data_IF_263247229127
#
_entry.id   IF_263247229127
#
_cell.length_a   1.000
_cell.length_b   1.000
_cell.length_c   1.000
_cell.angle_alpha   90.00
_cell.angle_beta   90.00
_cell.angle_gamma   90.00
#
_symmetry.space_group_name_H-M   'P 1'
#
loop_
_entity.id
_entity.type
_entity.pdbx_description
1 polymer ?
#
# COMPACT_ATOMS: atom_id res chain seq x y z
N UNK A 1 62.14 -19.22 14.96
CA UNK A 1 60.67 -19.76 14.71
C UNK A 1 60.61 -20.13 13.63
N UNK A 2 60.50 -21.27 13.09
CA UNK A 2 60.50 -21.42 11.64
C UNK A 2 58.58 -20.70 10.70
N UNK A 3 58.87 -19.43 10.33
CA UNK A 3 57.35 -19.23 9.31
C UNK A 3 56.75 -20.17 8.31
N UNK A 4 55.79 -21.13 8.87
CA UNK A 4 55.13 -21.96 8.35
C UNK A 4 54.50 -21.28 7.38
N UNK A 5 55.04 -21.78 6.10
CA UNK A 5 54.23 -21.13 4.67
C UNK A 5 53.12 -21.57 4.30
N UNK A 6 51.98 -20.39 4.72
CA UNK A 6 50.71 -20.85 4.03
C UNK A 6 50.54 -22.26 2.86
N UNK A 7 50.08 -23.00 3.15
CA UNK A 7 50.23 -23.93 2.01
C UNK A 7 49.44 -23.76 0.68
N UNK A 8 50.12 -23.89 -0.38
CA UNK A 8 49.64 -23.11 -1.49
C UNK A 8 48.23 -23.66 -2.24
N UNK A 9 47.73 -24.81 -1.59
CA UNK A 9 45.80 -24.79 -1.95
C UNK A 9 45.19 -24.67 -0.85
N UNK A 10 45.56 -23.89 -0.06
CA UNK A 10 44.92 -23.81 1.16
C UNK A 10 43.46 -23.06 0.79
N UNK A 11 43.37 -21.82 -0.83
CA UNK A 11 42.78 -20.90 -1.53
C UNK A 11 41.94 -22.10 -2.30
N UNK A 12 42.51 -23.16 -3.06
CA UNK A 12 41.75 -24.36 -3.81
C UNK A 12 40.91 -25.39 -2.85
N UNK A 13 41.17 -25.33 -2.03
CA UNK A 13 40.24 -26.69 -0.89
C UNK A 13 39.23 -25.44 -0.44
N UNK A 14 39.88 -24.14 -0.06
CA UNK A 14 38.14 -23.51 0.60
C UNK A 14 38.01 -22.79 -0.20
N UNK A 15 37.75 -22.77 -1.56
CA UNK A 15 37.30 -22.06 -2.61
C UNK A 15 35.74 -22.34 -2.55
N UNK A 16 34.87 -23.38 -2.34
CA UNK A 16 33.65 -23.69 -2.35
C UNK A 16 33.34 -22.90 -1.19
N UNK A 17 33.60 -22.73 0.12
CA UNK A 17 32.73 -22.19 1.37
C UNK A 17 33.40 -20.64 1.22
N UNK A 18 34.10 -20.37 0.23
CA UNK A 18 34.59 -18.71 0.34
C UNK A 18 33.47 -18.16 -0.85
N UNK A 19 33.04 -18.92 -1.89
CA UNK A 19 31.95 -18.25 -2.79
C UNK A 19 30.92 -18.85 -1.90
N UNK A 20 30.41 -19.60 -1.17
CA UNK A 20 29.00 -19.83 -0.37
C UNK A 20 28.74 -18.27 0.21
N UNK A 21 30.50 -18.32 1.09
CA UNK A 21 30.05 -17.66 2.20
C UNK A 21 29.95 -16.04 1.76
N UNK A 22 30.41 -15.60 -0.10
CA UNK A 22 30.69 -14.61 -0.86
C UNK A 22 29.20 -14.17 -0.84
N UNK A 23 28.73 -15.14 -2.12
CA UNK A 23 27.09 -15.06 -2.58
C UNK A 23 26.23 -15.01 -1.51
N UNK A 24 25.95 -15.28 -0.32
CA UNK A 24 25.07 -15.66 0.85
C UNK A 24 25.46 -13.81 1.35
N UNK A 25 26.73 -13.46 1.50
CA UNK A 25 26.85 -12.43 2.33
C UNK A 25 26.28 -10.94 1.23
N UNK A 26 26.42 -11.23 -0.40
CA UNK A 26 26.04 -10.45 -1.09
C UNK A 26 24.63 -10.35 -1.46
N UNK A 27 23.83 -11.52 -1.01
CA UNK A 27 22.63 -11.78 -1.71
C UNK A 27 21.94 -11.03 -0.23
N UNK A 28 22.15 -11.54 1.24
CA UNK A 28 21.90 -10.73 2.20
C UNK A 28 21.83 -9.06 2.48
N UNK A 29 23.22 -8.65 1.70
CA UNK A 29 23.07 -7.09 1.34
C UNK A 29 21.97 -6.63 0.86
N UNK A 30 22.24 -7.44 -0.68
CA UNK A 30 21.18 -6.94 -1.80
C UNK A 30 19.97 -6.93 -1.19
N UNK A 31 19.67 -8.04 -1.29
CA UNK A 31 17.91 -8.48 -0.23
C UNK A 31 17.48 -7.36 1.32
N UNK A 32 18.13 -6.96 1.57
CA UNK A 32 17.72 -6.00 2.67
C UNK A 32 18.17 -4.40 2.24
N UNK A 33 19.11 -4.68 1.02
CA UNK A 33 18.56 -2.96 0.61
C UNK A 33 17.47 -2.89 -0.22
N UNK A 34 17.48 -4.32 -1.06
CA UNK A 34 16.09 -3.91 -2.23
C UNK A 34 14.73 -4.05 -1.12
N UNK A 35 14.68 -4.85 -0.08
CA UNK A 35 13.60 -5.28 0.70
C UNK A 35 13.45 -3.37 1.19
N UNK A 36 13.96 -2.55 1.74
CA UNK A 36 14.25 -1.36 2.58
C UNK A 36 13.63 -0.74 1.42
N UNK A 37 14.07 -0.25 0.37
CA UNK A 37 13.81 0.34 -0.78
C UNK A 37 12.00 0.32 -1.38
N UNK A 38 11.64 -1.27 -1.27
CA UNK A 38 10.61 -1.64 -1.85
C UNK A 38 9.06 -1.24 -0.84
N UNK A 39 9.75 -1.51 0.46
CA UNK A 39 9.09 -1.17 1.78
C UNK A 39 8.56 0.33 1.68
N UNK A 40 9.79 0.91 1.11
CA UNK A 40 8.89 2.49 1.57
C UNK A 40 8.18 3.25 0.22
N UNK A 41 9.17 2.61 -1.24
CA UNK A 41 7.88 2.77 -2.46
C UNK A 41 6.58 2.27 -2.32
N UNK A 42 6.04 0.77 -1.24
CA UNK A 42 4.98 0.72 -1.58
C UNK A 42 4.61 1.46 -0.22
N UNK A 43 5.32 1.70 0.78
CA UNK A 43 4.43 2.56 2.19
C UNK A 43 3.64 4.06 1.67
N UNK A 44 4.90 4.59 0.61
CA UNK A 44 4.27 5.90 -0.26
C UNK A 44 2.95 6.04 -1.03
N UNK A 45 3.04 4.57 -2.10
CA UNK A 45 2.17 4.60 -2.79
C UNK A 45 0.77 4.03 -1.72
N UNK A 46 0.64 3.36 -1.06
CA UNK A 46 -0.90 3.31 -0.56
C UNK A 46 -0.96 4.59 0.35
N UNK A 47 -0.07 5.16 0.62
CA UNK A 47 0.08 6.06 1.66
C UNK A 47 -0.93 7.23 0.91
N UNK A 48 -0.47 7.50 -0.24
CA UNK A 48 -0.63 7.93 -2.08
C UNK A 48 -2.50 7.89 -2.08
N UNK A 49 -2.54 6.60 -2.02
CA UNK A 49 -3.84 5.84 -2.53
C UNK A 49 -4.90 6.37 -1.53
N UNK A 50 -4.48 6.22 0.03
CA UNK A 50 -5.51 6.84 1.11
C UNK A 50 -5.66 7.93 0.97
N UNK A 51 -4.99 9.10 1.03
CA UNK A 51 -4.90 10.36 0.94
C UNK A 51 -6.14 11.02 -0.40
N UNK A 52 -5.73 10.32 -1.23
CA UNK A 52 -6.07 10.68 -2.49
C UNK A 52 -7.96 10.42 -2.55
N UNK A 53 -8.06 9.28 -1.67
CA UNK A 53 -9.67 8.95 -0.91
C UNK A 53 -10.08 9.81 -0.09
N UNK A 54 -9.27 10.15 0.77
CA UNK A 54 -9.87 11.16 2.16
C UNK A 54 -9.79 12.78 1.09
N UNK A 55 -9.23 13.00 0.12
CA UNK A 55 -8.96 14.60 -0.45
C UNK A 55 -10.56 14.33 -1.26
N UNK A 56 -11.55 13.42 -1.96
CA UNK A 56 -12.12 12.95 -2.58
C UNK A 56 -13.33 12.99 -1.81
N UNK A 57 -13.18 12.77 -0.63
CA UNK A 57 -13.85 12.64 0.57
C UNK A 57 -14.43 14.31 1.11
N UNK A 58 -13.06 15.06 1.13
CA UNK A 58 -13.16 16.23 1.55
C UNK A 58 -13.57 17.14 0.52
N UNK A 59 -13.09 17.19 -0.87
CA UNK A 59 -14.39 17.69 -1.92
C UNK A 59 -15.71 18.01 -1.89
N UNK A 60 -16.06 16.49 -1.36
CA UNK A 60 -17.32 16.60 -1.50
C UNK A 60 -18.30 16.86 -0.60
N UNK A 61 -17.16 16.77 0.90
CA UNK A 61 -18.04 17.66 2.14
C UNK A 61 -17.95 19.36 1.48
N UNK A 62 -16.92 19.90 1.33
CA UNK A 62 -16.61 21.18 0.37
C UNK A 62 -17.93 21.34 -0.39
N UNK A 63 -18.06 20.69 -1.37
CA UNK A 63 -19.59 20.97 -2.21
C UNK A 63 -20.94 21.04 -1.12
N UNK A 64 -21.52 19.98 -0.45
CA UNK A 64 -22.25 19.81 0.75
C UNK A 64 -22.38 20.95 1.47
N UNK A 65 -21.06 21.44 1.49
CA UNK A 65 -21.01 22.63 3.00
C UNK A 65 -21.59 23.87 1.95
N UNK A 66 -21.02 24.06 1.05
CA UNK A 66 -21.61 25.37 -0.14
C UNK A 66 -22.52 25.40 -0.23
N UNK A 67 -23.17 23.99 -0.44
CA UNK A 67 -25.00 24.21 -1.37
C UNK A 67 -25.87 23.90 0.04
N UNK A 68 -25.39 24.08 1.35
CA UNK A 68 -26.19 24.28 2.58
C UNK A 68 -26.14 25.62 3.05
N UNK A 69 -25.37 26.46 2.61
CA UNK A 69 -24.97 27.92 2.91
C UNK A 69 -25.85 28.66 1.64
N UNK A 70 -26.04 27.99 0.77
CA UNK A 70 -26.47 29.02 -0.57
C UNK A 70 -27.95 29.18 -0.29
N UNK A 71 -29.10 30.02 -0.05
CA UNK A 71 -29.91 30.67 0.65
C UNK A 71 -30.88 29.77 -0.64
N UNK A 72 -32.19 29.22 -0.17
CA UNK A 72 -32.98 29.18 -1.41
C UNK A 72 -33.76 30.55 -1.94
N UNK A 73 -32.94 30.99 -2.38
CA UNK A 73 -33.53 32.13 -3.35
C UNK A 73 -34.25 31.61 -4.51
N UNK A 74 -35.46 31.58 -4.98
CA UNK A 74 -36.91 31.29 -5.43
C UNK A 74 -36.64 33.00 -6.76
N UNK A 75 -35.74 33.76 -6.67
CA UNK A 75 -35.99 35.19 -7.26
C UNK A 75 -34.76 35.61 -7.64
N UNK A 76 -34.61 35.87 -9.54
CA UNK A 76 -33.59 35.81 -9.98
C UNK A 76 -32.47 37.49 -9.39
N UNK A 77 -31.79 37.40 -9.01
CA UNK A 77 -31.07 38.90 -9.20
C UNK A 77 -29.73 38.42 -9.24
N UNK A 78 -29.09 38.87 -10.69
CA UNK A 78 -27.97 38.69 -11.39
C UNK A 78 -27.08 39.39 -10.20
N UNK A 79 -25.78 39.09 -10.38
CA UNK A 79 -24.25 40.32 -9.97
C UNK A 79 -23.84 40.44 -8.89
N UNK A 80 -23.09 38.84 -8.30
CA UNK A 80 -22.16 39.48 -7.95
C UNK A 80 -21.45 38.00 -6.83
N UNK A 81 -21.00 37.22 -7.92
CA UNK A 81 -19.83 36.23 -7.70
C UNK A 81 -20.12 34.60 -8.56
N UNK A 82 -19.01 34.73 -9.17
CA UNK A 82 -19.13 33.84 -10.63
C UNK A 82 -18.00 32.99 -10.04
N UNK A 83 -19.07 31.60 -9.37
CA UNK A 83 -18.68 30.12 -9.63
C UNK A 83 -19.55 29.05 -8.69
N UNK A 84 -20.91 29.56 -7.96
CA UNK A 84 -21.57 28.52 -7.10
C UNK A 84 -22.66 28.51 -8.00
N UNK A 85 -22.97 29.09 -8.99
CA UNK A 85 -24.06 29.24 -9.69
C UNK A 85 -24.78 28.39 -10.20
N UNK A 86 -24.34 26.78 -10.20
CA UNK A 86 -24.72 25.63 -10.86
C UNK A 86 -25.13 24.54 -10.33
N UNK A 87 -25.32 24.70 -8.23
CA UNK A 87 -25.09 23.73 -7.79
C UNK A 87 -26.26 23.70 -7.34
N UNK A 88 -27.30 22.64 -7.29
CA UNK A 88 -29.30 22.60 -6.52
C UNK A 88 -28.79 23.07 -5.14
N UNK A 89 -29.05 23.99 -4.59
CA UNK A 89 -29.27 24.34 -3.48
C UNK A 89 -30.19 23.06 -2.15
N UNK A 90 -29.17 22.47 -1.29
CA UNK A 90 -30.11 21.68 0.10
C UNK A 90 -30.69 22.34 0.58
N UNK A 91 -31.54 21.55 1.18
CA UNK A 91 -32.63 22.18 2.30
C UNK A 91 -32.21 21.29 3.45
N UNK A 92 -31.34 22.20 4.00
CA UNK A 92 -30.94 22.15 5.11
C UNK A 92 -31.29 21.81 6.19
N UNK A 93 -31.46 20.47 6.60
CA UNK A 93 -31.96 19.77 7.84
C UNK A 93 -30.61 19.85 8.83
N UNK A 94 -31.39 20.60 10.55
CA UNK A 94 -30.06 20.18 11.26
C UNK A 94 -29.25 19.20 11.34
N UNK A 95 -30.12 17.80 11.13
CA UNK A 95 -29.27 16.65 11.18
C UNK A 95 -28.09 16.40 10.23
N UNK A 96 -29.10 16.93 8.63
CA UNK A 96 -27.70 17.12 7.87
C UNK A 96 -26.17 18.10 7.75
N UNK A 97 -26.86 18.92 8.46
CA UNK A 97 -25.78 20.79 8.70
C UNK A 97 -24.52 19.75 9.72
N UNK A 98 -24.78 19.25 10.56
CA UNK A 98 -23.83 18.53 11.54
C UNK A 98 -23.18 16.99 11.06
N UNK A 99 -23.65 16.24 10.07
CA UNK A 99 -23.47 15.41 9.39
C UNK A 99 -22.01 15.96 8.56
N UNK A 100 -22.25 16.55 7.68
CA UNK A 100 -21.45 17.61 6.78
C UNK A 100 -20.71 18.29 7.59
N UNK A 101 -20.65 19.26 8.88
CA UNK A 101 -19.55 19.41 9.80
C UNK A 101 -18.95 18.60 10.36
N UNK A 102 -19.68 17.47 10.52
CA UNK A 102 -18.23 16.39 11.12
C UNK A 102 -17.38 15.65 10.19
N UNK A 103 -17.97 15.55 8.80
CA UNK A 103 -17.20 15.12 7.81
C UNK A 103 -16.23 15.99 7.63
N UNK A 104 -16.35 17.16 7.31
CA UNK A 104 -15.42 18.56 7.01
C UNK A 104 -14.26 18.00 8.06
N UNK A 105 -14.70 18.19 9.73
CA UNK A 105 -13.16 17.77 10.20
C UNK A 105 -12.52 16.67 10.06
N UNK A 106 -13.52 15.43 9.90
CA UNK A 106 -12.73 14.21 9.46
C UNK A 106 -11.75 14.36 8.13
N UNK A 107 -11.79 15.73 7.08
CA UNK A 107 -11.36 15.19 6.12
C UNK A 107 -10.75 16.51 6.12
N UNK A 108 -10.18 17.20 6.89
CA UNK A 108 -9.02 18.76 7.21
C UNK A 108 -7.81 18.02 7.20
N UNK A 109 -7.20 18.80 5.87
CA UNK A 109 -5.80 18.68 5.40
C UNK A 109 -4.98 18.79 6.41
N UNK A 110 -4.68 20.22 7.09
CA UNK A 110 -4.23 20.36 8.55
C UNK A 110 -4.36 19.21 9.88
N UNK A 111 -5.36 18.88 9.71
CA UNK A 111 -5.60 17.78 11.16
C UNK A 111 -5.25 16.39 10.97
N UNK A 112 -4.72 16.35 9.58
CA UNK A 112 -3.88 14.98 9.21
C UNK A 112 -2.48 15.18 9.62
N UNK A 113 -2.15 13.97 10.64
CA UNK A 113 -0.89 13.07 10.68
C UNK A 113 -0.26 13.04 9.45
N UNK A 114 1.20 12.91 8.86
CA UNK A 114 1.30 12.96 7.42
C UNK A 114 2.71 11.58 8.05
N UNK A 115 2.83 11.30 9.37
CA UNK A 115 3.89 10.65 9.93
C UNK A 115 4.06 9.00 9.73
N UNK A 116 5.26 8.50 9.11
CA UNK A 116 4.94 7.03 9.10
C UNK A 116 5.05 6.10 10.41
N UNK A 117 4.66 6.87 11.89
CA UNK A 117 4.63 6.11 12.72
C UNK A 117 2.99 5.75 12.77
N UNK A 118 2.76 4.32 13.69
CA UNK A 118 2.02 2.99 14.00
C UNK A 118 0.55 3.68 14.20
N UNK A 119 1.01 4.70 15.21
CA UNK A 119 0.10 5.52 15.81
C UNK A 119 -1.04 6.17 14.72
N UNK A 120 0.12 7.19 13.86
CA UNK A 120 -0.60 7.86 13.00
C UNK A 120 -1.50 7.47 11.86
N UNK A 121 -0.46 6.20 11.17
CA UNK A 121 -0.96 5.67 10.32
C UNK A 121 -2.60 4.73 10.93
N UNK A 122 -2.63 4.38 11.99
CA UNK A 122 -4.08 4.09 12.53
C UNK A 122 -5.15 5.08 12.76
N UNK A 123 -4.78 6.27 13.14
CA UNK A 123 -5.55 7.43 12.99
C UNK A 123 -6.06 7.73 11.97
N UNK A 124 -5.14 7.86 10.84
CA UNK A 124 -5.34 8.27 9.31
C UNK A 124 -6.82 7.16 8.86
N UNK A 125 -6.44 5.92 9.29
CA UNK A 125 -7.41 4.69 8.60
C UNK A 125 -8.46 4.89 9.57
N UNK A 126 -8.78 5.10 10.98
CA UNK A 126 -10.47 5.35 11.77
C UNK A 126 -10.87 6.55 11.02
N UNK A 127 -10.32 7.49 10.90
CA UNK A 127 -10.54 9.01 10.21
C UNK A 127 -11.17 8.84 8.55
N UNK A 128 -10.43 8.39 7.64
CA UNK A 128 -10.93 7.35 6.48
C UNK A 128 -12.09 6.88 6.41
N UNK A 129 -11.92 5.81 7.56
CA UNK A 129 -13.64 5.01 7.73
C UNK A 129 -14.50 5.54 7.93
N UNK A 130 -14.29 6.60 9.02
CA UNK A 130 -15.58 7.17 9.09
C UNK A 130 -16.27 8.80 8.69
N UNK A 131 -15.15 8.82 7.63
CA UNK A 131 -15.55 9.92 6.21
C UNK A 131 -16.08 9.16 5.32
N UNK A 132 -15.23 8.32 5.25
CA UNK A 132 -16.62 7.18 4.18
C UNK A 132 -17.84 6.73 4.98
N UNK A 133 -18.22 6.35 5.81
CA UNK A 133 -19.31 6.47 6.44
C UNK A 133 -20.36 7.03 6.37
N UNK A 134 -19.61 8.31 6.65
CA UNK A 134 -20.46 9.53 6.96
C UNK A 134 -21.03 10.20 5.61
N UNK A 135 -19.83 9.88 4.71
CA UNK A 135 -20.52 10.27 3.25
C UNK A 135 -21.83 9.44 2.56
N UNK A 136 -21.70 8.13 3.14
CA UNK A 136 -22.59 7.06 2.57
C UNK A 136 -23.86 7.43 3.44
N UNK A 137 -24.22 8.30 4.56
CA UNK A 137 -25.23 8.66 5.13
C UNK A 137 -25.16 10.00 4.76
N UNK A 138 -24.79 10.45 4.20
CA UNK A 138 -25.40 12.48 3.84
C UNK A 138 -26.04 11.74 2.64
N UNK A 139 -25.07 11.12 1.77
CA UNK A 139 -25.58 10.90 0.03
C UNK A 139 -26.84 9.65 0.64
N UNK A 140 -27.46 9.42 1.41
CA UNK A 140 -28.96 8.73 1.45
C UNK A 140 -29.80 9.89 1.81
N UNK A 141 -29.41 10.37 2.96
CA UNK A 141 -30.20 12.11 3.35
C UNK A 141 -30.96 12.62 2.54
N UNK A 142 -29.36 12.86 1.19
CA UNK A 142 -29.60 13.68 0.32
C UNK A 142 -30.28 13.01 -1.27
N UNK A 143 -30.52 12.05 -0.95
CA UNK A 143 -31.39 11.10 -1.65
C UNK A 143 -30.28 11.26 -3.19
N UNK A 144 -28.98 11.95 -3.18
CA UNK A 144 -28.19 11.32 -4.37
C UNK A 144 -27.53 10.18 -3.82
N UNK A 145 -27.96 8.83 -4.36
CA UNK A 145 -27.34 7.98 -5.18
C UNK A 145 -26.78 8.10 -5.61
N UNK A 146 -25.82 6.89 -6.16
CA UNK A 146 -24.91 6.96 -6.86
C UNK A 146 -25.72 6.26 -8.23
N UNK A 147 -26.65 7.02 -8.67
CA UNK A 147 -26.88 6.61 -10.45
C UNK A 147 -26.39 6.75 -10.85
N UNK A 148 -24.96 5.94 -11.45
CA UNK A 148 -25.02 6.22 -12.81
C UNK A 148 -26.02 6.65 -13.90
N UNK A 149 -25.61 7.75 -14.12
CA UNK A 149 -26.41 8.35 -15.24
C UNK A 149 -26.13 7.57 -16.93
N UNK A 150 -26.40 6.36 -16.73
CA UNK A 150 -26.18 5.87 -18.57
C UNK A 150 -27.87 6.28 -18.77
N UNK A 151 -27.91 7.51 -19.33
CA UNK A 151 -28.54 7.63 -19.88
C UNK A 151 -28.73 7.11 -20.81
N UNK A 152 -29.83 5.91 -21.31
CA UNK A 152 -30.40 4.91 -22.09
C UNK A 152 -31.07 6.25 -23.13
N UNK A 153 -30.51 6.66 -24.96
CA UNK A 153 -31.00 6.67 -25.70
C UNK A 153 -31.10 5.59 -26.48
N UNK A 154 -32.52 5.35 -27.22
CA UNK A 154 -33.10 3.48 -27.52
C UNK A 154 -32.73 3.76 -29.15
N UNK A 155 -32.50 2.50 -29.43
CA UNK A 155 -33.37 2.20 -30.82
C UNK A 155 -32.78 2.31 -32.50
N UNK A 156 -32.56 1.18 -32.73
CA UNK A 156 -31.93 0.92 -33.87
C UNK A 156 -31.77 -0.53 -33.92
N UNK A 157 -32.61 -1.89 -34.92
CA UNK A 157 -32.94 -2.53 -34.86
C UNK A 157 -32.66 -3.71 -35.49
N UNK A 158 -32.27 -4.94 -35.59
CA UNK A 158 -32.56 -6.34 -36.20
C UNK A 158 -30.82 -6.37 -37.69
N UNK A 159 -30.35 -7.48 -37.39
CA UNK A 159 -30.80 -8.81 -37.71
C UNK A 159 -30.30 -9.89 -37.68
N UNK A 160 -31.00 -11.64 -37.98
CA UNK A 160 -30.09 -12.43 -37.30
C UNK A 160 -29.84 -13.63 -38.67
N UNK A 161 -29.23 -14.14 -38.58
CA UNK A 161 -28.94 -15.95 -38.49
C UNK A 161 -27.75 -16.51 -39.46
N UNK A 162 -27.07 -17.47 -38.54
CA UNK A 162 -26.56 -18.56 -39.25
C UNK A 162 -26.45 -19.42 -37.79
N UNK A 163 -26.92 -20.85 -37.54
CA UNK A 163 -26.63 -22.27 -38.18
C UNK A 163 -25.80 -22.63 -37.53
N UNK A 164 -25.93 -23.76 -36.51
CA UNK A 164 -24.97 -24.30 -35.83
C UNK A 164 -24.17 -25.64 -36.67
N UNK A 165 -23.25 -26.18 -36.01
CA UNK A 165 -22.96 -27.36 -36.20
C UNK A 165 -21.88 -27.77 -34.67
N UNK A 166 -22.50 -29.46 -34.21
CA UNK A 166 -21.84 -29.83 -33.74
C UNK A 166 -21.13 -31.27 -33.77
N UNK A 167 -20.01 -31.50 -33.85
CA UNK A 167 -19.25 -32.66 -33.89
C UNK A 167 -18.14 -32.38 -32.92
N UNK A 168 -17.43 -33.27 -31.82
CA UNK A 168 -17.46 -34.49 -31.54
C UNK A 168 -15.83 -34.91 -31.91
N UNK A 169 -15.40 -35.03 -30.68
CA UNK A 169 -14.00 -36.21 -30.17
C UNK A 169 -12.99 -36.64 -30.61
N UNK A 170 -11.92 -37.06 -29.98
CA UNK A 170 -10.90 -37.75 -29.99
C UNK A 170 -9.53 -37.69 -30.74
N UNK A 171 -8.69 -36.98 -29.99
CA UNK A 171 -7.87 -38.42 -30.16
C UNK A 171 -6.85 -38.05 -29.16
N UNK A 172 -6.53 -39.34 -28.43
CA UNK A 172 -5.46 -39.28 -27.32
C UNK A 172 -4.16 -39.66 -28.42
N UNK A 173 -2.23 -39.61 -27.83
CA UNK A 173 -1.98 -39.80 -26.99
C UNK A 173 -0.39 -39.72 -27.33
N UNK A 174 0.73 -39.80 -26.33
CA UNK A 174 1.68 -39.66 -25.60
C UNK A 174 2.92 -38.81 -26.39
N UNK A 175 3.83 -38.38 -25.53
CA UNK A 175 5.65 -38.62 -25.76
C UNK A 175 5.97 -37.57 -24.79
N UNK A 176 7.08 -38.62 -23.42
CA UNK A 176 7.66 -38.40 -22.79
C UNK A 176 8.90 -37.25 -22.79
N UNK A 177 10.49 -37.17 -22.08
CA UNK A 177 10.33 -36.29 -20.66
C UNK A 177 11.49 -35.58 -20.70
N UNK A 178 11.39 -34.41 -20.19
CA UNK A 178 12.45 -33.12 -19.67
C UNK A 178 12.54 -33.14 -18.13
N UNK A 179 14.21 -33.75 -17.87
CA UNK A 179 14.64 -33.51 -16.46
C UNK A 179 14.34 -32.35 -16.20
N UNK A 180 13.86 -32.20 -14.66
CA UNK A 180 13.74 -31.36 -13.58
C UNK A 180 13.93 -31.95 -12.67
N UNK A 181 15.30 -31.81 -12.20
CA UNK A 181 15.61 -32.13 -10.94
C UNK A 181 14.96 -31.09 -10.26
N UNK A 182 13.91 -31.45 -9.47
CA UNK A 182 13.72 -30.79 -8.44
C UNK A 182 14.44 -30.99 -6.92
N UNK A 183 15.61 -30.06 -6.41
CA UNK A 183 16.01 -30.14 -5.58
C UNK A 183 15.16 -29.47 -3.97
N UNK A 184 14.15 -30.40 -3.31
CA UNK A 184 14.04 -30.74 -2.17
C UNK A 184 14.73 -29.99 -1.31
N UNK A 185 14.69 -28.75 -0.74
CA UNK A 185 15.43 -28.30 0.13
C UNK A 185 15.20 -27.88 1.62
N UNK A 186 14.67 -29.61 1.78
CA UNK A 186 14.44 -29.81 3.46
C UNK A 186 15.28 -30.88 3.73
N UNK A 187 16.48 -30.75 3.73
CA UNK A 187 17.74 -31.50 4.24
C UNK A 187 18.04 -30.49 5.97
N UNK A 188 16.98 -30.68 7.09
CA UNK A 188 16.95 -30.37 8.16
C UNK A 188 18.09 -31.36 8.84
N UNK A 189 19.44 -31.15 9.14
CA UNK A 189 20.33 -32.38 9.59
C UNK A 189 20.18 -32.57 11.49
N UNK A 190 19.35 -34.00 11.64
CA UNK A 190 18.69 -34.03 12.94
C UNK A 190 20.28 -33.86 13.92
N UNK A 191 20.14 -33.28 14.94
CA UNK A 191 21.29 -33.39 15.62
C UNK A 191 21.28 -34.80 16.28
N UNK A 192 21.94 -36.03 16.53
CA UNK A 192 22.28 -37.10 16.98
C UNK A 192 22.35 -36.95 18.57
N UNK A 193 21.48 -37.01 19.65
CA UNK A 193 21.50 -36.53 21.11
C UNK A 193 22.73 -37.60 21.85
N UNK A 194 23.27 -35.89 22.36
CA UNK A 194 23.85 -36.44 24.00
C UNK A 194 24.56 -35.32 24.43
N UNK A 195 24.52 -34.38 25.16
CA UNK A 195 24.77 -34.43 26.49
C UNK A 195 24.11 -32.93 27.22
N UNK A 196 24.29 -33.06 28.36
CA UNK A 196 23.57 -31.90 28.84
C UNK A 196 24.19 -30.36 28.97
N UNK A 197 23.63 -29.53 29.13
CA UNK A 197 23.73 -27.75 30.22
C UNK A 197 24.88 -27.22 29.38
N UNK A 198 24.13 -25.98 28.80
CA UNK A 198 23.93 -24.75 29.29
C UNK A 198 22.95 -23.66 28.75
N UNK A 199 22.39 -23.15 29.23
CA UNK A 199 21.07 -22.39 28.87
C UNK A 199 22.20 -21.37 28.35
N UNK A 200 21.75 -20.33 27.35
CA UNK A 200 22.20 -19.45 26.64
C UNK A 200 21.58 -18.15 27.13
N UNK A 201 22.66 -16.94 27.35
CA UNK A 201 22.47 -16.03 28.08
C UNK A 201 21.14 -14.87 27.31
N UNK A 202 19.93 -14.58 28.39
CA UNK A 202 19.13 -13.91 27.49
C UNK A 202 20.11 -12.13 27.32
N UNK A 203 20.25 -12.19 25.99
CA UNK A 203 20.89 -10.75 25.59
C UNK A 203 19.39 -9.33 25.61
N UNK A 204 19.22 -8.99 26.72
CA UNK A 204 18.28 -7.85 26.77
C UNK A 204 18.34 -6.60 25.36
N UNK A 205 17.40 -6.28 24.94
CA UNK A 205 17.29 -5.36 24.01
C UNK A 205 17.85 -3.67 24.05
N UNK A 206 19.61 -3.93 24.05
CA UNK A 206 19.78 -2.72 24.20
C UNK A 206 20.29 -2.31 22.73
N UNK A 207 19.89 -1.03 22.13
CA UNK A 207 20.61 -0.72 20.52
C UNK A 207 21.22 0.46 21.06
N UNK A 208 22.43 -0.29 20.57
CA UNK A 208 23.62 0.46 20.77
C UNK A 208 23.84 1.65 19.47
N UNK A 209 23.99 2.64 19.72
CA UNK A 209 24.35 3.35 19.14
C UNK A 209 25.48 3.59 18.39
N UNK A 210 25.09 3.74 16.77
CA UNK A 210 26.00 4.82 15.80
C UNK A 210 27.39 5.72 16.89
N UNK A 211 28.38 4.92 16.22
CA UNK A 211 29.60 5.82 16.32
C UNK A 211 31.12 4.93 15.52
N UNK A 212 30.66 5.22 13.98
CA UNK A 212 31.49 4.94 12.86
C UNK A 212 31.71 6.47 11.94
N UNK A 213 31.90 7.52 12.40
CA UNK A 213 32.95 8.42 11.33
C UNK A 213 33.88 8.82 11.31
N UNK A 214 35.09 8.48 10.89
CA UNK A 214 36.25 8.88 11.01
C UNK A 214 36.32 10.45 11.24
N UNK A 215 36.94 10.73 12.30
CA UNK A 215 37.30 12.00 12.47
C UNK A 215 38.33 12.32 11.91
N UNK A 216 38.52 13.47 11.32
CA UNK A 216 39.45 14.29 10.52
C UNK A 216 40.40 15.09 11.16
N UNK A 217 41.77 14.40 11.75
CA UNK A 217 42.10 15.37 12.84
C UNK A 217 42.59 17.01 12.07
N UNK A 218 42.08 18.02 12.44
CA UNK A 218 42.63 18.94 12.02
C UNK A 218 43.62 19.56 12.49
N UNK A 219 45.67 19.59 11.46
CA UNK A 219 46.50 20.51 12.57
C UNK A 219 46.27 21.77 12.19
N UNK A 220 46.76 22.25 13.75
CA UNK A 220 46.93 23.87 13.65
C UNK A 220 48.46 23.98 14.74
N UNK A 221 49.37 24.57 14.06
CA UNK A 221 50.42 25.36 14.61
C UNK A 221 50.81 25.01 15.96
#
# INVERSE_FOLDING_TARGET
MADAQPDPFDSLLNLEDQYFTEGYSLGVSDGTRAGRIEGRIFGLEKGYEKALEMGRLGGKAQIWQTRLQSPTNDHQTQDQQSQTARMKPLKGSERLRKHVERLVELTEPESLETKNEEEAVNEFDERLAGAKAKTTLISKIVGESSSSSTSSDGGGVSSPGRAGSQSAAANEMPSSPGEGVEVDMTHAVRPTSGSRGAKPPKQSGEMEDFAGLPQLKKSSN
#
